data_IF_451166847984
#
_entry.id   IF_451166847984
#
_cell.length_a   1.000
_cell.length_b   1.000
_cell.length_c   1.000
_cell.angle_alpha   90.00
_cell.angle_beta   90.00
_cell.angle_gamma   90.00
#
_symmetry.space_group_name_H-M   'P 1'
#
loop_
_entity.id
_entity.type
_entity.pdbx_description
1 polymer ?
#
# COMPACT_ATOMS: atom_id res chain seq x y z
N UNK A 1 36.00 -75.52 -40.90
CA UNK A 1 34.68 -75.71 -40.32
C UNK A 1 34.57 -75.39 -39.05
N UNK A 2 34.22 -73.70 -38.46
CA UNK A 2 33.93 -73.49 -37.02
C UNK A 2 33.07 -72.28 -37.82
N UNK A 3 31.73 -72.23 -37.07
CA UNK A 3 30.61 -71.21 -37.08
C UNK A 3 31.13 -70.60 -35.50
N UNK A 4 31.55 -68.97 -35.72
CA UNK A 4 31.39 -68.30 -34.36
C UNK A 4 30.06 -67.76 -34.87
N UNK A 5 29.62 -67.90 -33.84
CA UNK A 5 27.80 -67.01 -33.46
C UNK A 5 28.85 -65.61 -32.82
N UNK A 6 28.49 -64.93 -32.87
CA UNK A 6 28.34 -63.72 -32.20
C UNK A 6 27.02 -63.15 -31.38
N UNK A 7 26.72 -62.95 -30.05
CA UNK A 7 25.23 -62.59 -29.54
C UNK A 7 25.38 -60.64 -29.29
N UNK A 8 23.98 -60.52 -30.49
CA UNK A 8 23.79 -59.00 -30.01
C UNK A 8 23.41 -58.78 -28.84
N UNK A 9 23.84 -58.02 -28.10
CA UNK A 9 23.28 -57.32 -27.24
C UNK A 9 22.81 -55.98 -27.16
N UNK A 10 21.50 -55.91 -27.01
CA UNK A 10 20.62 -54.97 -26.70
C UNK A 10 20.64 -53.95 -25.93
N UNK A 11 21.28 -52.53 -26.13
CA UNK A 11 21.46 -51.66 -24.59
C UNK A 11 20.42 -50.86 -25.03
N UNK A 12 18.71 -51.53 -23.79
CA UNK A 12 17.80 -50.09 -23.44
C UNK A 12 18.17 -49.26 -22.38
N UNK A 13 19.17 -48.22 -22.89
CA UNK A 13 19.54 -46.90 -21.27
C UNK A 13 19.38 -45.84 -21.51
N UNK A 14 18.86 -45.25 -22.39
CA UNK A 14 18.92 -44.03 -22.74
C UNK A 14 17.58 -42.95 -22.76
N UNK A 15 16.50 -43.72 -22.13
CA UNK A 15 14.86 -42.87 -22.29
C UNK A 15 14.76 -42.30 -21.14
N UNK A 16 15.47 -42.01 -19.97
CA UNK A 16 15.06 -42.31 -18.39
C UNK A 16 15.80 -40.58 -17.96
N UNK A 17 16.30 -39.65 -18.63
CA UNK A 17 16.35 -38.28 -18.45
C UNK A 17 15.76 -37.00 -19.25
N UNK A 18 14.51 -37.05 -19.35
CA UNK A 18 13.38 -36.09 -19.83
C UNK A 18 12.46 -35.27 -19.34
N UNK A 19 12.29 -36.39 -17.86
CA UNK A 19 10.42 -36.35 -17.23
C UNK A 19 11.54 -35.41 -16.13
N UNK A 20 12.16 -34.63 -16.14
CA UNK A 20 12.52 -33.84 -14.59
C UNK A 20 12.49 -32.24 -14.86
N UNK A 21 12.53 -31.70 -15.85
CA UNK A 21 12.23 -30.32 -16.07
C UNK A 21 11.09 -29.63 -16.25
N UNK A 22 9.76 -29.89 -16.20
CA UNK A 22 8.90 -29.16 -16.88
C UNK A 22 7.60 -29.31 -15.12
N UNK A 23 8.71 -29.00 -13.87
CA UNK A 23 8.05 -28.29 -12.84
C UNK A 23 8.53 -27.23 -11.98
N UNK A 24 8.79 -26.15 -12.80
CA UNK A 24 9.23 -24.88 -12.05
C UNK A 24 8.71 -23.81 -13.03
N UNK A 25 7.29 -23.43 -13.04
CA UNK A 25 6.85 -22.24 -13.68
C UNK A 25 5.59 -21.49 -12.81
N UNK A 26 5.32 -22.26 -12.14
CA UNK A 26 4.28 -21.48 -11.07
C UNK A 26 4.63 -20.70 -10.52
N UNK A 27 4.83 -19.39 -11.19
CA UNK A 27 5.57 -18.07 -10.58
C UNK A 27 3.21 -17.45 -10.03
N UNK A 28 2.96 -17.96 -8.95
CA UNK A 28 1.96 -17.19 -8.66
C UNK A 28 1.61 -15.99 -8.38
N UNK A 29 0.98 -15.82 -9.80
CA UNK A 29 0.62 -14.16 -10.25
C UNK A 29 -0.07 -13.55 -8.25
N UNK A 30 0.07 -13.07 -7.68
CA UNK A 30 -0.54 -12.58 -6.33
C UNK A 30 -1.82 -11.50 -7.30
N UNK A 31 -2.98 -12.56 -5.96
CA UNK A 31 -3.93 -11.49 -6.44
C UNK A 31 -3.93 -9.96 -6.31
N UNK A 32 -4.56 -9.15 -7.06
CA UNK A 32 -4.46 -7.94 -7.37
C UNK A 32 -5.39 -7.81 -6.55
N UNK A 33 -5.86 -6.68 -5.74
CA UNK A 33 -6.70 -6.11 -4.97
C UNK A 33 -7.34 -4.75 -5.47
N UNK A 34 -8.72 -5.16 -5.63
CA UNK A 34 -10.00 -4.14 -6.09
C UNK A 34 -10.02 -3.34 -4.62
N UNK A 35 -9.72 -2.17 -5.49
CA UNK A 35 -10.21 -0.63 -5.02
C UNK A 35 -10.69 0.52 -5.83
N UNK A 36 -11.55 0.67 -5.38
CA UNK A 36 -12.43 1.67 -5.82
C UNK A 36 -11.64 3.08 -5.79
N UNK A 37 -11.67 3.54 -7.09
CA UNK A 37 -10.43 4.73 -7.13
C UNK A 37 -10.51 6.35 -6.46
N UNK A 38 -10.38 7.19 -5.94
CA UNK A 38 -10.77 8.69 -5.58
C UNK A 38 -11.84 9.29 -6.46
N UNK A 39 -12.06 10.17 -5.91
CA UNK A 39 -12.83 11.33 -7.27
C UNK A 39 -11.85 11.56 -7.96
N UNK A 40 -10.81 11.77 -7.32
CA UNK A 40 -9.65 12.62 -8.35
C UNK A 40 -8.53 12.05 -8.14
N UNK A 41 -8.64 10.91 -9.05
CA UNK A 41 -7.34 9.79 -8.69
C UNK A 41 -6.55 10.08 -10.04
N UNK A 42 -6.86 10.70 -10.84
CA UNK A 42 -6.08 10.77 -11.89
C UNK A 42 -5.52 12.71 -11.75
N UNK A 43 -5.44 13.35 -10.84
CA UNK A 43 -4.16 14.63 -10.39
C UNK A 43 -3.05 13.86 -10.03
N UNK A 44 -2.07 14.79 -11.31
CA UNK A 44 -1.07 14.58 -11.21
C UNK A 44 -0.08 14.96 -9.82
N UNK A 45 -0.57 15.20 -8.89
CA UNK A 45 0.29 15.62 -7.83
C UNK A 45 0.10 14.69 -7.14
N UNK A 46 -0.66 13.51 -7.15
CA UNK A 46 -0.82 12.08 -6.28
C UNK A 46 0.86 11.46 -7.16
N UNK A 47 1.31 11.49 -7.68
CA UNK A 47 2.44 10.80 -8.47
C UNK A 47 3.46 10.72 -8.04
N UNK A 48 4.20 12.06 -6.82
CA UNK A 48 5.00 12.26 -6.26
C UNK A 48 4.75 11.21 -4.70
N UNK A 49 3.74 10.96 -4.38
CA UNK A 49 3.67 10.40 -3.18
C UNK A 49 3.09 8.66 -3.36
N UNK A 50 2.61 8.44 -4.74
CA UNK A 50 2.61 6.86 -5.21
C UNK A 50 4.15 6.58 -5.02
N UNK A 51 4.99 7.12 -6.01
CA UNK A 51 6.16 6.47 -6.20
C UNK A 51 7.09 6.43 -5.12
N UNK A 52 6.69 7.14 -3.62
CA UNK A 52 7.75 7.15 -3.19
C UNK A 52 6.54 6.34 -1.23
N UNK A 53 5.62 5.23 -2.09
CA UNK A 53 5.45 4.62 -1.46
C UNK A 53 5.95 3.49 -0.26
N UNK A 54 5.99 2.90 0.72
CA UNK A 54 6.64 2.29 1.01
C UNK A 54 6.46 0.60 0.98
N UNK A 55 7.42 -0.10 0.35
CA UNK A 55 6.93 -1.43 0.27
C UNK A 55 6.47 -2.28 1.16
N UNK A 56 6.54 -1.89 2.73
CA UNK A 56 5.80 -2.76 3.48
C UNK A 56 5.39 -1.52 4.87
N UNK A 57 4.09 -1.64 5.44
CA UNK A 57 3.43 -0.96 6.68
C UNK A 57 3.82 -1.99 7.69
N UNK A 58 5.06 -1.74 8.55
CA UNK A 58 5.19 -3.05 9.29
C UNK A 58 5.29 -4.34 8.77
N UNK A 59 5.13 -5.39 9.02
CA UNK A 59 5.14 -6.70 8.44
C UNK A 59 4.34 -6.90 7.13
N UNK A 60 3.30 -5.71 6.82
CA UNK A 60 2.91 -6.07 5.70
C UNK A 60 3.27 -5.64 4.45
N UNK A 61 3.56 -5.93 3.81
CA UNK A 61 3.53 -6.04 2.45
C UNK A 61 2.76 -5.49 1.35
N UNK A 62 3.44 -4.35 0.46
CA UNK A 62 2.60 -3.70 -0.80
C UNK A 62 2.05 -4.65 -1.53
N UNK A 63 0.75 -4.64 -2.02
CA UNK A 63 0.29 -5.51 -2.80
C UNK A 63 -0.07 -4.37 -4.39
N UNK A 64 -0.16 -4.68 -5.46
CA UNK A 64 -0.26 -4.58 -6.31
C UNK A 64 -2.26 -4.26 -6.33
N UNK A 65 -3.13 -2.97 -6.68
CA UNK A 65 -4.30 -2.47 -6.88
C UNK A 65 -4.76 -2.51 -8.41
N UNK A 66 -5.68 -2.30 -9.27
CA UNK A 66 -6.35 -2.66 -9.95
C UNK A 66 -6.84 -0.88 -10.60
N UNK A 67 -6.64 -0.09 -9.65
CA UNK A 67 -6.75 1.08 -9.72
C UNK A 67 -5.52 2.17 -9.54
N UNK A 68 -6.21 3.46 -10.13
CA UNK A 68 -4.92 4.61 -10.27
C UNK A 68 -5.00 5.54 -8.74
N UNK A 69 -3.89 5.74 -8.83
CA UNK A 69 -3.80 6.46 -7.07
C UNK A 69 -4.12 6.11 -6.16
N UNK A 70 -4.12 4.29 -5.53
CA UNK A 70 -4.62 3.72 -4.69
C UNK A 70 -3.12 2.38 -4.57
N UNK A 71 -3.42 1.99 -3.30
CA UNK A 71 -2.10 1.14 -2.67
C UNK A 71 -2.86 0.01 -1.96
N UNK A 72 -2.36 -1.12 -1.43
CA UNK A 72 -3.14 -1.77 -0.88
C UNK A 72 -1.33 -2.58 0.19
N UNK A 73 -2.02 -2.78 1.66
CA UNK A 73 -0.79 -3.86 2.17
C UNK A 73 -1.03 -4.39 3.01
N UNK A 74 -0.83 -5.73 3.05
CA UNK A 74 -1.27 -7.02 3.89
C UNK A 74 -1.88 -8.10 2.86
N UNK A 75 -2.14 -9.65 3.15
CA UNK A 75 -3.26 -10.60 2.53
C UNK A 75 -3.29 -11.12 3.97
N UNK A 76 -4.98 -11.03 3.89
CA UNK A 76 -5.55 -9.98 3.52
C UNK A 76 -5.29 -8.67 3.75
N UNK A 77 -5.56 -7.57 3.27
CA UNK A 77 -5.34 -6.60 2.88
C UNK A 77 -5.72 -5.96 4.31
N UNK A 78 -4.33 -5.26 4.90
CA UNK A 78 -4.61 -4.53 6.68
C UNK A 78 -4.86 -3.01 6.43
N UNK A 79 -4.12 -2.42 5.06
CA UNK A 79 -4.30 -1.13 4.80
C UNK A 79 -4.41 -0.64 3.22
N UNK A 80 -5.50 0.16 3.02
CA UNK A 80 -5.84 0.63 1.85
C UNK A 80 -5.78 1.73 1.48
N UNK A 81 -4.65 2.91 0.78
CA UNK A 81 -4.62 3.76 0.60
C UNK A 81 -5.13 4.33 -0.96
N UNK A 82 -6.05 5.51 -1.15
CA UNK A 82 -6.34 6.20 -1.83
C UNK A 82 -6.09 7.96 -2.05
N UNK A 83 -5.33 8.33 -3.19
CA UNK A 83 -4.88 9.52 -3.15
C UNK A 83 -6.07 10.19 -4.00
N UNK A 84 -6.55 11.59 -4.10
CA UNK A 84 -7.45 12.36 -4.61
C UNK A 84 -8.83 12.27 -4.22
N UNK A 85 -8.90 11.75 -2.80
CA UNK A 85 -10.50 12.38 -1.70
C UNK A 85 -10.30 13.64 -1.76
N UNK A 86 -11.37 13.98 -1.51
CA UNK A 86 -12.41 15.12 -0.81
C UNK A 86 -11.22 15.85 0.07
N UNK A 87 -10.78 16.99 0.38
CA UNK A 87 -10.06 17.83 1.10
C UNK A 87 -10.89 17.94 2.08
N UNK A 88 -10.34 17.60 3.16
CA UNK A 88 -10.94 17.88 4.32
C UNK A 88 -11.10 19.53 5.03
N UNK A 89 -12.52 19.74 5.10
CA UNK A 89 -12.84 21.31 5.57
C UNK A 89 -12.17 21.55 7.24
N UNK A 90 -12.58 22.88 8.10
CA UNK A 90 -12.60 22.78 9.17
C UNK A 90 -13.48 21.41 9.76
N UNK A 91 -12.68 21.11 11.02
CA UNK A 91 -13.69 20.07 11.51
C UNK A 91 -13.15 19.90 13.06
N UNK A 92 -14.58 19.53 13.63
CA UNK A 92 -13.95 19.13 15.38
C UNK A 92 -13.10 17.67 15.27
N UNK A 93 -13.45 17.08 14.52
CA UNK A 93 -12.42 15.68 14.32
C UNK A 93 -11.05 15.52 14.95
N UNK A 94 -10.72 14.53 15.50
CA UNK A 94 -9.36 14.36 15.63
C UNK A 94 -8.19 14.37 14.61
N UNK A 95 -7.17 15.49 15.24
CA UNK A 95 -6.31 15.99 14.01
C UNK A 95 -5.10 15.38 15.27
N UNK A 96 -4.40 14.47 14.28
CA UNK A 96 -2.65 14.57 14.76
C UNK A 96 -1.97 14.92 13.67
N UNK A 97 -0.92 15.23 14.43
CA UNK A 97 0.27 15.16 13.47
C UNK A 97 1.77 14.72 13.59
N UNK A 98 1.92 13.84 12.31
CA UNK A 98 2.94 12.73 12.78
C UNK A 98 4.15 12.72 11.77
N UNK A 99 5.55 13.48 12.00
CA UNK A 99 6.39 13.51 11.46
C UNK A 99 6.01 14.78 10.17
N UNK A 100 5.12 15.47 10.27
CA UNK A 100 4.84 16.73 9.91
C UNK A 100 3.85 16.34 8.87
N UNK A 101 2.99 15.41 9.03
CA UNK A 101 2.34 15.00 8.58
C UNK A 101 0.71 15.57 9.11
N UNK A 102 -0.19 15.88 8.96
CA UNK A 102 -1.60 15.85 10.09
C UNK A 102 -2.53 15.21 8.96
N UNK A 103 -3.22 14.52 10.30
CA UNK A 103 -3.79 13.81 9.68
C UNK A 103 -5.53 13.81 10.75
N UNK A 104 -6.32 13.95 9.85
CA UNK A 104 -7.97 13.86 10.42
C UNK A 104 -7.94 12.59 10.62
N UNK A 105 -8.68 12.11 11.61
CA UNK A 105 -9.01 10.86 12.05
C UNK A 105 -10.60 10.19 12.63
N UNK A 106 -11.22 9.93 11.45
CA UNK A 106 -12.41 9.22 11.72
C UNK A 106 -12.80 7.82 12.16
N UNK A 107 -13.20 7.57 13.48
CA UNK A 107 -12.98 6.21 14.04
C UNK A 107 -14.24 5.43 13.52
N UNK A 108 -14.28 4.11 13.19
CA UNK A 108 -15.40 3.60 12.48
C UNK A 108 -15.04 2.35 13.13
N UNK A 109 -16.26 1.28 13.47
CA UNK A 109 -16.38 -0.18 13.29
C UNK A 109 -16.60 -1.01 12.56
N UNK A 110 -15.49 -2.26 11.73
CA UNK A 110 -14.19 -2.08 12.34
C UNK A 110 -12.99 -0.83 11.42
N UNK A 111 -13.65 -0.68 10.86
CA UNK A 111 -12.67 0.80 9.93
C UNK A 111 -12.41 1.90 9.91
N UNK A 112 -10.88 2.35 10.59
CA UNK A 112 -10.55 3.79 10.61
C UNK A 112 -11.01 4.43 9.29
N UNK A 113 -10.66 6.11 9.05
CA UNK A 113 -10.66 6.54 8.10
C UNK A 113 -9.39 7.85 8.80
N UNK A 114 -8.63 7.43 8.02
CA UNK A 114 -7.43 8.84 8.19
C UNK A 114 -7.35 9.17 7.00
N UNK A 115 -7.35 10.65 7.11
CA UNK A 115 -7.58 11.84 5.77
C UNK A 115 -6.08 12.64 6.40
N UNK A 116 -5.01 12.96 5.44
CA UNK A 116 -4.33 14.33 5.16
C UNK A 116 -5.07 15.57 5.48
N UNK A 117 -4.31 16.23 6.45
CA UNK A 117 -5.08 17.57 6.70
C UNK A 117 -4.31 18.74 5.98
N UNK A 118 -5.19 19.48 5.04
CA UNK A 118 -4.41 20.53 4.58
C UNK A 118 -3.45 20.59 3.48
N UNK A 119 -3.48 19.23 2.41
CA UNK A 119 -3.18 18.57 1.62
C UNK A 119 -4.16 18.41 0.04
N UNK A 120 -3.79 19.02 -1.12
CA UNK A 120 -4.29 18.71 -2.11
C UNK A 120 -3.56 18.23 -2.87
N UNK A 121 -3.50 17.11 -3.31
CA UNK A 121 -4.82 16.36 -3.62
C UNK A 121 -4.98 15.45 -1.67
N UNK A 122 -5.78 15.51 -1.46
CA UNK A 122 -6.13 14.90 0.00
C UNK A 122 -6.15 13.45 -0.62
N UNK A 123 -5.19 12.97 0.79
CA UNK A 123 -5.05 10.93 0.59
C UNK A 123 -5.55 10.39 1.67
N UNK A 124 -6.18 9.62 1.71
CA UNK A 124 -7.28 8.61 2.42
C UNK A 124 -6.78 6.96 2.65
N UNK A 125 -6.54 6.77 4.11
CA UNK A 125 -6.31 5.39 4.73
C UNK A 125 -7.34 4.63 5.10
N UNK A 126 -7.46 3.58 4.91
CA UNK A 126 -8.92 2.51 5.36
C UNK A 126 -7.73 1.93 6.16
N UNK A 127 -8.19 1.51 7.48
CA UNK A 127 -7.50 0.45 8.33
C UNK A 127 -8.28 0.00 9.20
N UNK A 128 -8.33 -1.14 9.57
CA UNK A 128 -9.01 -2.00 11.22
C UNK A 128 -7.95 -1.73 12.86
N UNK A 129 -7.99 -1.10 13.11
CA UNK A 129 -7.08 -0.50 14.19
C UNK A 129 -6.79 -2.09 15.13
N UNK A 130 -7.70 -2.99 15.23
CA UNK A 130 -7.14 -3.77 15.93
C UNK A 130 -6.26 -4.91 15.19
N UNK A 131 -6.14 -5.13 14.06
CA UNK A 131 -5.27 -5.75 13.16
C UNK A 131 -3.65 -5.21 13.30
N UNK A 132 -3.70 -3.51 13.07
CA UNK A 132 -2.48 -2.72 12.98
C UNK A 132 -2.93 -1.58 13.61
N UNK A 133 -1.66 -1.21 14.20
CA UNK A 133 -1.24 0.10 14.66
C UNK A 133 -1.50 0.97 14.33
N UNK A 134 -2.63 1.89 13.97
CA UNK A 134 -2.41 3.36 13.34
C UNK A 134 -1.27 4.31 13.56
N UNK A 135 -0.23 4.32 14.45
CA UNK A 135 0.72 5.16 14.49
C UNK A 135 1.54 4.66 13.74
N UNK A 136 2.37 3.03 13.94
CA UNK A 136 2.75 2.87 12.82
C UNK A 136 2.17 2.97 10.97
N UNK A 137 1.11 2.94 10.87
CA UNK A 137 0.67 3.42 9.53
C UNK A 137 0.83 4.28 8.89
N UNK A 138 0.76 5.48 10.12
CA UNK A 138 1.38 7.21 9.71
C UNK A 138 2.53 7.23 9.92
N UNK A 139 3.11 6.82 11.16
CA UNK A 139 4.66 6.78 10.56
C UNK A 139 4.90 6.70 9.77
N UNK A 140 4.93 5.27 9.02
CA UNK A 140 5.58 4.71 7.87
C UNK A 140 4.95 5.38 6.32
N UNK A 141 4.09 6.12 6.46
CA UNK A 141 3.78 6.94 5.06
C UNK A 141 3.73 7.89 5.45
N UNK A 142 4.11 9.14 6.17
CA UNK A 142 4.58 10.27 6.54
C UNK A 142 5.87 10.45 5.47
N UNK A 143 6.47 10.24 5.36
CA UNK A 143 7.53 10.72 4.12
C UNK A 143 6.93 10.59 3.14
N UNK A 144 6.06 9.31 2.37
CA UNK A 144 4.71 9.71 0.83
C UNK A 144 4.01 10.87 0.63
N UNK A 145 3.50 11.22 2.40
CA UNK A 145 2.30 12.20 2.47
C UNK A 145 3.31 12.98 1.80
N UNK A 146 4.54 13.27 2.96
CA UNK A 146 5.04 14.70 2.49
C UNK A 146 5.35 14.91 1.31
N UNK A 147 5.69 14.47 0.28
CA UNK A 147 5.43 14.68 -1.12
C UNK A 147 4.48 15.62 -1.31
N UNK A 148 2.85 15.55 -1.48
CA UNK A 148 2.07 16.56 -1.33
C UNK A 148 2.28 17.67 -0.56
N UNK A 149 2.48 18.99 -1.63
CA UNK A 149 2.63 19.90 -0.12
C UNK A 149 1.29 20.40 0.59
N UNK A 150 1.94 21.14 1.96
CA UNK A 150 0.54 20.91 3.18
C UNK A 150 0.48 22.84 2.90
N UNK A 151 -1.36 23.42 2.82
CA UNK A 151 -1.16 24.55 2.81
C UNK A 151 -2.14 24.79 4.24
N UNK A 152 -2.35 23.95 4.83
CA UNK A 152 -2.70 24.20 6.18
C UNK A 152 -2.70 23.41 7.41
N UNK A 153 -2.35 23.35 8.34
CA UNK A 153 -2.36 22.76 9.66
C UNK A 153 -3.18 21.99 10.65
N UNK A 154 -2.92 21.08 11.29
CA UNK A 154 -4.30 20.97 12.41
C UNK A 154 -3.82 22.64 13.55
N UNK A 155 -4.98 22.61 14.08
CA UNK A 155 -4.63 23.71 14.65
C UNK A 155 -4.69 23.30 16.28
N UNK A 156 -3.73 22.90 17.23
CA UNK A 156 -3.99 22.47 18.29
C UNK A 156 -4.36 23.59 19.70
N UNK A 157 -4.51 22.94 20.92
CA UNK A 157 -4.96 24.45 21.60
C UNK A 157 -3.62 25.39 22.20
N UNK A 158 -2.41 24.42 22.10
CA UNK A 158 -1.46 25.81 22.15
C UNK A 158 -1.51 26.85 20.81
N UNK A 159 -2.11 26.90 20.13
CA UNK A 159 -2.11 27.70 18.97
C UNK A 159 -3.08 28.51 19.31
N UNK A 160 -4.68 27.96 19.51
CA UNK A 160 -5.77 29.09 20.08
C UNK A 160 -5.15 30.03 21.47
N UNK A 161 -4.19 29.49 22.21
CA UNK A 161 -3.71 30.32 23.18
C UNK A 161 -2.90 31.53 22.37
N UNK A 162 -1.83 31.42 21.59
CA UNK A 162 -1.12 32.54 20.87
C UNK A 162 -2.04 33.15 19.70
N UNK A 163 -3.68 33.15 19.51
CA UNK A 163 -3.97 34.53 18.72
C UNK A 163 -4.12 35.29 18.97
N UNK A 164 -3.62 36.65 18.00
CA UNK A 164 -3.99 37.90 18.26
C UNK A 164 -5.45 38.09 18.84
N UNK A 165 -5.25 39.33 19.65
CA UNK A 165 -6.74 39.83 20.13
C UNK A 165 -7.66 39.93 18.70
N UNK A 166 -8.46 39.74 18.99
CA UNK A 166 -9.85 40.45 17.98
C UNK A 166 -9.62 41.94 18.21
N UNK A 167 -9.37 42.25 16.77
CA UNK A 167 -9.21 44.19 16.98
C UNK A 167 -11.12 43.88 16.36
#
# INVERSE_FOLDING_TARGET
MHQLRFPASARPLRLLAVAASAGILLSACAPVVDVAPAKDAANAACAPMMVALPDAIGEAKLRKTNSQATAAWGDPSLVILRCGVNVPGPTTDRCVSVNGVDWVIKEGDPVWTLTTFGREPATEILMDPDKISSATVLADLAAAAAKVPAGRNCVGQADLQNLPPSQ
#
